data_IF_988190128764
#
_entry.id   IF_988190128764
#
_cell.length_a   1.000
_cell.length_b   1.000
_cell.length_c   1.000
_cell.angle_alpha   90.00
_cell.angle_beta   90.00
_cell.angle_gamma   90.00
#
_symmetry.space_group_name_H-M   'P 1'
#
loop_
_entity.id
_entity.type
_entity.pdbx_description
1 polymer ?
#
# COMPACT_ATOMS: atom_id res chain seq x y z
N UNK A 1 15.56 -20.33 -29.92
CA UNK A 1 16.48 -20.45 -28.57
C UNK A 1 15.80 -19.48 -27.60
N UNK A 2 15.54 -18.60 -28.27
CA UNK A 2 15.07 -17.73 -27.46
C UNK A 2 13.71 -17.37 -26.53
N UNK A 3 12.74 -18.44 -27.27
CA UNK A 3 11.59 -18.25 -26.38
C UNK A 3 11.25 -18.81 -25.32
N UNK A 4 12.01 -19.77 -24.92
CA UNK A 4 11.71 -20.93 -24.20
C UNK A 4 12.46 -20.52 -23.19
N UNK A 5 13.41 -19.41 -23.04
CA UNK A 5 13.80 -18.61 -21.44
C UNK A 5 12.96 -17.80 -21.21
N UNK A 6 12.17 -17.06 -22.20
CA UNK A 6 11.55 -15.81 -22.14
C UNK A 6 10.01 -16.44 -21.21
N UNK A 7 9.79 -17.59 -21.63
CA UNK A 7 8.71 -18.07 -20.99
C UNK A 7 8.77 -18.67 -19.78
N UNK A 8 10.23 -18.98 -19.22
CA UNK A 8 10.90 -19.44 -17.93
C UNK A 8 10.63 -18.32 -17.02
N UNK A 9 11.15 -17.26 -17.28
CA UNK A 9 11.62 -15.75 -16.81
C UNK A 9 9.83 -15.20 -16.47
N UNK A 10 8.90 -15.47 -16.93
CA UNK A 10 7.66 -14.82 -16.26
C UNK A 10 7.13 -15.69 -15.30
N UNK A 11 7.30 -16.79 -15.20
CA UNK A 11 7.35 -17.96 -13.84
C UNK A 11 7.20 -17.27 -12.65
N UNK A 12 6.26 -17.05 -11.55
CA UNK A 12 6.39 -16.45 -10.21
C UNK A 12 7.45 -17.07 -9.33
N UNK A 13 7.81 -17.85 -9.61
CA UNK A 13 9.52 -18.58 -8.53
C UNK A 13 10.39 -17.51 -9.04
N UNK A 14 10.55 -17.83 -10.50
CA UNK A 14 12.16 -17.14 -11.10
C UNK A 14 11.91 -15.51 -10.67
N UNK A 15 10.28 -14.82 -11.01
CA UNK A 15 10.56 -13.26 -10.51
C UNK A 15 10.68 -13.28 -9.69
N UNK A 16 10.42 -14.06 -8.29
CA UNK A 16 10.06 -13.78 -6.74
C UNK A 16 11.76 -14.00 -6.57
N UNK A 17 12.88 -14.93 -6.87
CA UNK A 17 14.46 -14.84 -6.68
C UNK A 17 14.58 -13.96 -7.26
N UNK A 18 14.44 -13.28 -8.32
CA UNK A 18 15.43 -12.21 -9.12
C UNK A 18 15.33 -10.93 -8.55
N UNK A 19 13.69 -10.71 -8.30
CA UNK A 19 13.69 -9.65 -7.42
C UNK A 19 14.01 -9.65 -5.89
N UNK A 20 14.38 -10.38 -5.43
CA UNK A 20 14.18 -11.09 -3.69
C UNK A 20 13.38 -10.35 -2.93
N UNK A 21 12.04 -10.73 -3.39
CA UNK A 21 10.59 -10.79 -2.74
C UNK A 21 10.71 -11.72 -1.57
N UNK A 22 10.54 -11.67 -0.61
CA UNK A 22 9.82 -12.37 0.03
C UNK A 22 8.32 -12.97 0.55
N UNK A 23 7.44 -12.04 -0.19
CA UNK A 23 6.15 -12.72 0.07
C UNK A 23 5.53 -11.46 0.77
N UNK A 24 6.14 -10.71 1.43
CA UNK A 24 5.41 -9.90 2.37
C UNK A 24 5.23 -8.68 2.20
N UNK A 25 5.65 -7.66 0.61
CA UNK A 25 5.99 -6.94 0.85
C UNK A 25 4.78 -6.16 -0.61
N UNK A 26 4.87 -5.07 -1.58
CA UNK A 26 4.26 -4.60 -2.39
C UNK A 26 3.49 -6.09 -3.35
N UNK A 27 4.52 -6.80 -3.46
CA UNK A 27 4.04 -7.79 -4.52
C UNK A 27 3.25 -8.96 -4.14
N UNK A 28 2.51 -8.69 -2.82
CA UNK A 28 1.44 -9.91 -2.31
C UNK A 28 0.33 -8.89 -2.20
N UNK A 29 0.35 -7.71 -2.66
CA UNK A 29 -0.68 -6.29 -2.61
C UNK A 29 -1.80 -6.68 -3.60
N UNK A 30 -3.06 -7.00 -3.48
CA UNK A 30 -3.76 -7.01 -4.89
C UNK A 30 -4.14 -6.11 -5.48
N UNK A 31 -4.48 -5.74 -6.62
CA UNK A 31 -4.32 -4.45 -7.72
C UNK A 31 -5.71 -3.78 -6.61
N UNK A 32 -6.92 -4.54 -6.35
CA UNK A 32 -7.87 -3.60 -5.43
C UNK A 32 -7.31 -2.93 -4.42
N UNK A 33 -6.55 -3.36 -3.22
CA UNK A 33 -5.78 -2.56 -2.78
C UNK A 33 -5.04 -1.71 -3.08
N UNK A 34 -4.10 -2.04 -4.33
CA UNK A 34 -3.32 -0.89 -4.30
C UNK A 34 -3.86 0.34 -4.59
N UNK A 35 -5.39 -0.32 -5.47
CA UNK A 35 -6.19 1.35 -5.83
C UNK A 35 -7.14 2.07 -4.81
N UNK A 36 -6.86 1.65 -3.65
CA UNK A 36 -7.66 2.34 -2.48
C UNK A 36 -6.99 3.32 -2.14
N UNK A 37 -7.39 4.75 -1.74
CA UNK A 37 -6.71 5.76 -1.45
C UNK A 37 -7.56 5.85 0.02
N UNK A 38 -7.33 7.31 0.68
CA UNK A 38 -7.84 7.39 2.09
C UNK A 38 -9.33 8.20 1.95
N UNK A 39 -10.30 7.66 2.57
CA UNK A 39 -11.69 7.96 2.49
C UNK A 39 -11.91 9.41 2.87
N UNK A 40 -10.76 9.97 3.10
CA UNK A 40 -10.52 11.59 3.81
C UNK A 40 -9.91 12.59 2.62
N UNK A 41 -9.22 11.73 1.37
CA UNK A 41 -8.37 12.00 0.55
C UNK A 41 -8.36 14.24 0.10
N UNK A 42 -9.78 13.82 -0.18
CA UNK A 42 -10.77 15.10 -0.26
C UNK A 42 -11.19 16.13 0.72
N UNK A 43 -10.99 15.77 1.89
CA UNK A 43 -11.52 16.56 2.89
C UNK A 43 -10.73 17.75 3.09
N UNK A 44 -11.81 18.27 3.55
CA UNK A 44 -10.86 20.45 3.99
C UNK A 44 -10.53 19.95 5.65
N UNK A 45 -9.67 20.32 5.77
CA UNK A 45 -9.26 19.91 7.63
C UNK A 45 -9.19 21.27 8.24
N UNK A 46 -9.87 21.28 9.44
CA UNK A 46 -9.84 22.16 10.77
C UNK A 46 -9.45 21.69 11.85
N UNK A 47 -8.76 23.15 12.27
CA UNK A 47 -8.12 22.44 13.82
C UNK A 47 -8.98 22.89 14.28
N UNK A 48 -9.07 21.91 15.72
CA UNK A 48 -10.10 22.04 16.82
C UNK A 48 -9.24 21.62 18.04
N UNK A 49 -10.56 21.44 19.44
CA UNK A 49 -9.92 21.42 20.25
C UNK A 49 -10.71 20.18 20.77
N UNK A 50 -10.10 18.72 21.66
CA UNK A 50 -10.99 18.03 22.38
C UNK A 50 -12.19 18.80 23.12
N UNK A 51 -13.40 18.25 23.12
CA UNK A 51 -14.41 18.69 24.30
C UNK A 51 -14.55 17.92 25.23
N UNK A 52 -13.90 16.61 25.71
CA UNK A 52 -13.79 16.01 26.55
C UNK A 52 -13.28 16.10 27.95
N UNK A 53 -12.47 16.32 28.37
CA UNK A 53 -11.44 16.41 29.21
C UNK A 53 -10.80 17.46 29.03
N UNK A 54 -10.31 18.26 30.58
CA UNK A 54 -10.04 19.89 30.86
C UNK A 54 -8.63 19.75 30.19
N UNK A 55 -8.03 18.53 29.68
CA UNK A 55 -6.53 18.29 29.28
C UNK A 55 -6.52 19.23 27.65
N UNK A 56 -7.67 19.15 27.16
CA UNK A 56 -8.08 19.99 25.63
C UNK A 56 -6.96 19.48 24.53
N UNK A 57 -6.89 18.15 24.15
CA UNK A 57 -5.67 17.35 23.17
C UNK A 57 -6.38 18.50 21.69
N UNK A 58 -5.29 18.84 21.19
CA UNK A 58 -5.68 19.16 19.96
C UNK A 58 -5.90 18.28 18.44
N UNK A 59 -6.80 18.35 18.05
CA UNK A 59 -7.91 17.91 16.97
C UNK A 59 -7.25 18.25 15.35
N UNK A 60 -7.41 17.58 14.71
CA UNK A 60 -7.06 17.71 12.87
C UNK A 60 -9.09 17.06 12.85
N UNK A 61 -9.90 17.75 12.46
CA UNK A 61 -10.77 17.07 11.74
C UNK A 61 -11.66 17.42 10.94
#
# INVERSE_FOLDING_TARGET
>A
MLSMFAWLSKWPLVRQIRERKDGTGLEAMSEKTRAMHARIDDAEVARSICPYCGVGCGQLI
#
